data_IF_931678498047
#
_entry.id   IF_931678498047
#
_cell.length_a   1.000
_cell.length_b   1.000
_cell.length_c   1.000
_cell.angle_alpha   90.00
_cell.angle_beta   90.00
_cell.angle_gamma   90.00
#
_symmetry.space_group_name_H-M   'P 1'
#
loop_
_entity.id
_entity.type
_entity.pdbx_description
1 polymer ?
#
# COMPACT_ATOMS: atom_id res chain seq x y z
N UNK A 1 5.47 -18.75 -8.52
CA UNK A 1 4.17 -17.98 -7.02
C UNK A 1 5.21 -17.19 -6.29
N UNK A 2 4.77 -15.50 -6.49
CA UNK A 2 5.55 -14.48 -5.76
C UNK A 2 5.23 -15.00 -4.31
N UNK A 3 4.25 -15.10 -3.84
CA UNK A 3 4.02 -14.90 -1.98
C UNK A 3 3.84 -16.65 -1.61
N UNK A 4 4.72 -17.92 -2.16
CA UNK A 4 4.90 -18.75 -1.68
C UNK A 4 5.09 -18.88 -0.10
N UNK A 5 5.74 -18.45 0.14
CA UNK A 5 6.74 -18.49 1.73
C UNK A 5 5.71 -17.55 2.69
N UNK A 6 5.05 -16.52 1.98
CA UNK A 6 4.17 -15.65 2.98
C UNK A 6 2.49 -15.74 2.98
N UNK A 7 2.50 -16.90 2.39
CA UNK A 7 0.93 -17.60 2.35
C UNK A 7 0.70 -17.88 3.62
N UNK A 8 1.37 -18.38 4.66
CA UNK A 8 0.64 -18.81 6.24
C UNK A 8 0.59 -17.35 6.60
N UNK A 9 1.18 -16.60 6.44
CA UNK A 9 0.65 -15.02 7.00
C UNK A 9 -0.43 -13.97 6.16
N UNK A 10 -1.07 -14.56 5.12
CA UNK A 10 -1.89 -13.87 4.44
C UNK A 10 -2.43 -14.37 4.76
N UNK A 11 -2.54 -15.91 4.95
CA UNK A 11 -3.96 -16.70 5.46
C UNK A 11 -4.52 -15.84 7.05
N UNK A 12 -3.64 -15.89 8.06
CA UNK A 12 -3.63 -15.69 9.67
C UNK A 12 -4.21 -14.37 9.11
N UNK A 13 -4.08 -12.87 8.40
CA UNK A 13 -4.73 -11.99 7.59
C UNK A 13 -5.62 -11.86 7.67
N UNK A 14 -6.40 -12.77 6.68
CA UNK A 14 -7.71 -13.24 6.17
C UNK A 14 -8.40 -13.64 7.23
N UNK A 15 -8.05 -14.48 8.17
CA UNK A 15 -8.69 -14.64 9.66
C UNK A 15 -8.99 -13.38 10.64
N UNK A 16 -8.19 -12.46 10.73
CA UNK A 16 -7.85 -11.35 11.30
C UNK A 16 -8.21 -9.79 10.73
N UNK A 17 -8.77 -9.94 9.58
CA UNK A 17 -9.01 -8.77 8.36
C UNK A 17 -9.91 -8.12 9.40
N UNK A 18 -10.95 -8.22 9.83
CA UNK A 18 -12.22 -7.19 10.48
C UNK A 18 -11.98 -6.86 11.63
N UNK A 19 -10.70 -7.62 12.80
CA UNK A 19 -10.83 -7.09 13.63
C UNK A 19 -9.70 -5.67 13.57
N UNK A 20 -8.59 -6.17 12.97
CA UNK A 20 -7.51 -5.33 12.44
C UNK A 20 -8.18 -3.85 12.03
N UNK A 21 -8.97 -4.12 11.30
CA UNK A 21 -9.40 -2.80 10.45
C UNK A 21 -10.32 -1.81 11.47
N UNK A 22 -11.21 -2.86 12.73
CA UNK A 22 -11.65 -1.95 13.71
C UNK A 22 -10.84 -1.83 14.69
N UNK A 23 -9.60 -1.63 15.11
CA UNK A 23 -8.68 -1.57 15.53
C UNK A 23 -8.02 -0.16 14.97
N UNK A 24 -8.00 0.19 13.67
CA UNK A 24 -6.76 1.32 12.85
C UNK A 24 -8.12 2.38 12.70
N UNK A 25 -9.21 2.26 12.78
CA UNK A 25 -10.73 2.98 12.16
C UNK A 25 -10.21 4.57 12.89
N UNK A 26 -9.39 4.61 14.08
CA UNK A 26 -9.00 5.63 14.30
C UNK A 26 -8.08 6.87 13.42
N UNK A 27 -7.27 6.06 12.61
CA UNK A 27 -6.75 6.68 12.11
C UNK A 27 -6.92 6.82 10.29
N UNK A 28 -8.41 6.55 9.98
CA UNK A 28 -9.39 6.59 8.83
C UNK A 28 -9.85 8.31 8.19
N UNK A 29 -8.66 8.57 7.16
CA UNK A 29 -9.23 9.64 6.67
C UNK A 29 -10.09 9.44 5.02
N UNK A 30 -10.12 10.12 4.02
CA UNK A 30 -10.64 10.52 2.48
C UNK A 30 -9.00 9.64 2.01
N UNK A 31 -9.51 8.70 1.57
CA UNK A 31 -8.33 8.14 0.43
C UNK A 31 -8.84 7.84 -0.60
N UNK A 32 -8.03 8.44 -1.93
CA UNK A 32 -8.22 8.16 -3.61
C UNK A 32 -8.78 6.30 -3.35
N UNK A 33 -8.53 5.79 -3.08
CA UNK A 33 -8.18 4.16 -3.33
C UNK A 33 -8.78 3.43 -4.56
N UNK A 34 -7.63 4.47 -5.55
CA UNK A 34 -7.47 3.83 -6.36
C UNK A 34 -5.74 5.25 -7.31
N UNK A 35 -5.17 4.74 -6.24
CA UNK A 35 -3.98 6.10 -6.43
C UNK A 35 -2.65 5.33 -7.05
N UNK A 36 -2.89 5.17 -8.35
CA UNK A 36 -1.76 4.77 -9.18
C UNK A 36 -1.61 5.85 -10.64
N UNK A 37 -0.42 5.33 -11.16
CA UNK A 37 0.59 6.65 -11.72
C UNK A 37 -0.94 7.12 -13.15
N UNK A 38 -1.39 6.27 -13.58
CA UNK A 38 -2.40 6.54 -14.67
C UNK A 38 -3.46 7.18 -14.27
N UNK A 39 -4.04 7.65 -12.72
CA UNK A 39 -4.82 8.75 -12.07
C UNK A 39 -3.75 9.88 -11.97
N UNK A 40 -2.84 10.17 -11.78
CA UNK A 40 -1.76 11.47 -11.70
C UNK A 40 -1.44 11.88 -13.09
N UNK A 41 -1.78 13.35 -13.20
CA UNK A 41 -1.20 14.33 -13.97
C UNK A 41 -0.15 15.51 -13.59
N UNK A 42 1.10 15.64 -13.96
CA UNK A 42 1.82 16.35 -13.79
C UNK A 42 1.89 18.02 -14.11
N UNK A 43 1.67 18.84 -14.02
CA UNK A 43 1.63 20.33 -14.38
C UNK A 43 2.91 21.26 -14.17
N UNK A 44 3.91 21.30 -14.31
CA UNK A 44 4.90 21.71 -13.67
C UNK A 44 4.99 21.28 -12.41
N UNK A 45 5.25 22.09 -11.89
CA UNK A 45 5.01 21.97 -10.09
C UNK A 45 3.96 21.53 -9.49
N UNK A 46 2.71 20.79 -10.34
CA UNK A 46 1.31 20.96 -9.24
C UNK A 46 0.86 19.26 -9.75
N UNK A 47 0.72 18.76 -9.56
CA UNK A 47 0.28 17.40 -9.26
C UNK A 47 -1.19 17.44 -9.31
N UNK A 48 -2.41 17.29 -10.15
CA UNK A 48 -3.57 16.73 -10.71
C UNK A 48 -3.70 15.44 -10.44
N UNK A 49 -5.13 14.95 -9.29
CA UNK A 49 -5.56 13.46 -9.23
C UNK A 49 -6.43 13.78 -9.24
N UNK A 50 -7.10 12.89 -10.19
CA UNK A 50 -8.23 12.39 -10.96
C UNK A 50 -8.98 11.15 -10.32
N UNK A 51 -10.33 10.91 -11.04
CA UNK A 51 -10.91 9.62 -11.02
C UNK A 51 -10.63 9.47 -9.38
N UNK A 52 -11.86 10.07 -8.58
CA UNK A 52 -11.96 9.26 -7.33
C UNK A 52 -13.55 8.77 -6.92
N UNK A 53 -13.56 7.82 -7.96
CA UNK A 53 -14.89 7.31 -8.37
C UNK A 53 -15.37 6.48 -6.78
N UNK A 54 -13.63 6.04 -6.63
CA UNK A 54 -13.56 4.91 -5.66
C UNK A 54 -12.99 5.69 -4.14
N UNK A 55 -13.05 6.89 -4.14
CA UNK A 55 -13.03 7.18 -3.08
C UNK A 55 -13.65 6.69 -1.77
N UNK A 56 -12.91 6.85 -0.65
CA UNK A 56 -13.66 6.23 0.40
C UNK A 56 -13.11 6.67 1.67
N UNK A 57 -13.39 6.29 2.62
CA UNK A 57 -12.87 6.80 4.06
C UNK A 57 -11.99 5.34 4.71
N UNK A 58 -10.92 5.22 4.49
CA UNK A 58 -9.80 4.20 5.03
C UNK A 58 -8.36 5.03 5.47
N UNK A 59 -7.55 4.08 5.99
CA UNK A 59 -6.67 4.52 6.11
C UNK A 59 -4.96 5.10 5.00
N UNK A 60 -4.60 6.76 5.47
CA UNK A 60 -4.18 6.79 3.96
C UNK A 60 -3.26 6.21 3.43
N UNK A 61 -2.32 5.51 4.03
CA UNK A 61 -1.03 4.71 3.70
C UNK A 61 -1.77 3.18 2.39
N UNK A 62 -3.10 3.41 2.39
CA UNK A 62 -3.69 2.41 1.16
C UNK A 62 -3.09 2.96 0.22
N UNK A 63 -3.32 4.21 0.10
CA UNK A 63 -2.89 5.19 -1.25
C UNK A 63 -1.45 4.97 -1.77
N UNK A 64 -0.45 5.16 -0.62
CA UNK A 64 0.84 4.88 -0.79
C UNK A 64 0.93 3.96 -0.82
N UNK A 65 0.48 2.73 -0.65
CA UNK A 65 0.73 1.18 -0.28
C UNK A 65 0.53 0.90 -2.28
N UNK A 66 -0.66 1.30 -2.43
CA UNK A 66 -1.08 1.07 -3.99
C UNK A 66 -0.44 1.77 -5.34
N UNK A 67 0.32 3.00 -4.73
CA UNK A 67 1.52 3.68 -5.47
C UNK A 67 2.59 3.12 -5.90
N UNK A 68 3.43 2.72 -4.56
CA UNK A 68 4.31 2.01 -4.96
C UNK A 68 4.52 0.46 -5.54
N UNK A 69 3.32 -0.38 -5.18
CA UNK A 69 3.04 -0.81 -5.75
C UNK A 69 3.09 -0.95 -7.36
N UNK A 70 2.90 -0.14 -7.87
CA UNK A 70 2.72 0.61 -9.02
C UNK A 70 4.60 0.24 -10.01
N UNK A 71 4.98 1.42 -8.98
CA UNK A 71 6.26 2.13 -9.64
C UNK A 71 7.58 1.49 -8.81
N UNK A 72 6.79 0.44 -7.75
CA UNK A 72 8.58 0.89 -7.01
C UNK A 72 9.71 -0.35 -7.72
N UNK A 73 9.88 -0.90 -9.12
CA UNK A 73 10.87 -1.35 -9.82
C UNK A 73 11.93 0.32 -9.97
N UNK A 74 11.17 1.60 -10.08
CA UNK A 74 12.13 2.45 -10.01
C UNK A 74 12.82 2.99 -8.85
N UNK A 75 12.70 2.11 -7.72
CA UNK A 75 13.58 2.80 -6.46
C UNK A 75 14.54 1.70 -6.08
N UNK A 76 15.25 2.09 -5.06
CA UNK A 76 16.28 1.17 -4.21
C UNK A 76 15.65 0.72 -3.20
N UNK A 77 15.73 0.24 -2.41
CA UNK A 77 15.15 0.00 -0.82
C UNK A 77 15.49 0.88 0.33
N UNK A 78 16.13 1.20 -0.39
CA UNK A 78 17.10 2.97 0.30
C UNK A 78 15.77 3.62 0.67
N UNK A 79 15.42 4.31 -0.86
CA UNK A 79 14.20 5.47 -1.20
C UNK A 79 13.26 5.11 -0.66
N UNK A 80 12.61 3.62 -0.95
CA UNK A 80 11.24 3.38 -0.32
C UNK A 80 11.25 3.20 1.06
N UNK A 81 12.23 3.24 2.10
CA UNK A 81 12.24 4.01 3.28
C UNK A 81 12.63 5.27 3.32
N UNK A 82 12.81 5.82 3.09
CA UNK A 82 13.33 7.23 2.70
C UNK A 82 11.58 8.41 2.25
N UNK A 83 10.77 7.39 1.45
CA UNK A 83 9.46 7.55 0.72
C UNK A 83 8.37 7.62 2.02
N UNK A 84 8.61 6.14 2.42
CA UNK A 84 7.71 5.56 3.92
C UNK A 84 7.70 6.48 4.83
N UNK A 85 9.00 7.36 5.43
CA UNK A 85 8.74 7.80 6.43
C UNK A 85 8.78 9.23 6.50
N UNK A 86 8.86 10.06 4.68
CA UNK A 86 8.65 10.91 4.53
C UNK A 86 6.89 11.37 4.67
N UNK A 87 6.48 10.42 4.20
CA UNK A 87 5.28 9.84 4.43
C UNK A 87 4.52 10.02 5.79
N UNK A 88 5.23 9.45 6.59
CA UNK A 88 4.88 9.31 8.04
C UNK A 88 5.21 10.63 8.70
N UNK A 89 6.51 11.28 8.11
CA UNK A 89 6.41 12.74 8.71
C UNK A 89 5.38 13.78 8.76
N UNK A 90 5.02 13.64 7.40
CA UNK A 90 4.28 14.57 6.39
C UNK A 90 2.75 14.42 7.10
N UNK A 91 2.39 12.94 7.00
CA UNK A 91 0.80 12.62 7.66
C UNK A 91 0.78 13.20 8.68
N UNK A 92 1.81 12.91 9.65
CA UNK A 92 1.25 13.05 11.54
C UNK A 92 1.28 14.46 11.16
N UNK A 93 2.31 15.78 10.63
CA UNK A 93 1.98 16.82 10.52
C UNK A 93 1.14 17.29 9.91
N UNK A 94 0.57 17.08 9.01
CA UNK A 94 -1.37 16.87 8.41
C UNK A 94 -2.35 17.02 9.49
N UNK A 95 -2.18 15.86 10.15
CA UNK A 95 -3.37 15.15 10.82
C UNK A 95 -3.23 15.61 12.34
N UNK A 96 -1.88 16.28 12.62
CA UNK A 96 -1.43 16.79 14.20
C UNK A 96 -1.67 15.54 15.29
N UNK A 97 -1.29 14.33 14.93
CA UNK A 97 -1.18 12.87 15.69
C UNK A 97 0.38 12.86 15.68
N UNK A 98 0.58 12.24 16.85
CA UNK A 98 1.17 11.31 16.77
C UNK A 98 1.89 10.01 17.14
N UNK A 99 2.20 9.69 16.18
CA UNK A 99 2.61 7.73 16.20
C UNK A 99 3.80 7.44 16.17
N UNK A 100 4.34 6.42 16.59
CA UNK A 100 5.39 5.93 16.84
C UNK A 100 5.93 5.42 15.18
N UNK A 101 6.77 4.82 14.78
CA UNK A 101 7.49 4.20 14.26
C UNK A 101 7.15 2.81 13.53
N UNK A 102 6.94 2.04 15.35
CA UNK A 102 6.25 0.63 15.32
C UNK A 102 4.89 0.76 14.82
N UNK A 103 4.18 1.57 15.83
CA UNK A 103 2.68 1.74 14.78
C UNK A 103 2.04 2.26 13.38
N UNK A 104 3.18 2.95 12.99
CA UNK A 104 3.24 3.21 11.43
C UNK A 104 3.48 2.30 10.96
N UNK A 105 4.29 1.05 11.44
CA UNK A 105 4.86 0.16 10.97
C UNK A 105 3.71 -1.10 10.82
N UNK A 106 3.13 -1.07 11.52
CA UNK A 106 2.09 -2.04 11.61
C UNK A 106 0.60 -1.72 10.99
N UNK A 107 0.58 -0.72 10.60
CA UNK A 107 -0.56 0.34 9.70
C UNK A 107 -0.03 -0.30 8.08
N UNK A 108 1.55 0.00 7.72
CA UNK A 108 1.82 -0.24 6.51
C UNK A 108 1.57 -2.08 6.07
N UNK A 109 1.97 -2.48 7.14
CA UNK A 109 1.95 -4.23 7.19
C UNK A 109 0.51 -4.39 7.11
N UNK A 110 -0.41 -3.80 7.57
CA UNK A 110 -1.89 -3.65 7.67
C UNK A 110 -2.50 -4.19 6.15
N UNK A 111 -2.28 -2.67 5.71
CA UNK A 111 -2.46 -1.69 3.72
C UNK A 111 -1.67 -2.80 3.12
N UNK A 112 -0.38 -3.41 2.92
CA UNK A 112 0.06 -4.34 2.00
C UNK A 112 -0.22 -5.46 1.56
N UNK A 113 -0.89 -6.24 3.17
CA UNK A 113 -1.70 -7.12 3.17
C UNK A 113 -2.85 -7.69 2.83
N UNK A 114 -3.48 -6.28 2.90
CA UNK A 114 -5.18 -5.69 2.46
C UNK A 114 -5.16 -5.95 0.91
N UNK A 115 -4.00 -4.65 0.60
CA UNK A 115 -4.28 -4.79 -1.08
C UNK A 115 -3.43 -5.85 -1.92
N UNK A 116 -2.66 -6.86 -0.90
CA UNK A 116 -2.37 -8.03 -1.77
C UNK A 116 -3.74 -9.35 -1.88
N UNK A 117 -4.39 -9.05 -0.89
CA UNK A 117 -5.25 -10.16 -0.69
C UNK A 117 -7.08 -9.74 -1.76
N UNK A 118 -6.90 -8.32 -1.21
CA UNK A 118 -8.21 -8.03 -1.90
C UNK A 118 -8.14 -7.35 -3.28
N UNK A 119 -7.23 -6.43 -3.32
CA UNK A 119 -7.15 -5.56 -4.76
C UNK A 119 -5.77 -6.31 -5.96
N UNK A 120 -5.21 -6.59 -5.56
CA UNK A 120 -4.19 -7.38 -6.71
C UNK A 120 -4.84 -8.76 -6.90
N UNK A 121 -5.37 -9.29 -6.04
CA UNK A 121 -6.41 -10.66 -6.25
C UNK A 121 -7.50 -10.21 -7.54
N UNK A 122 -7.65 -9.27 -7.40
CA UNK A 122 -9.18 -9.00 -8.60
C UNK A 122 -8.37 -8.13 -9.58
N UNK A 123 -7.22 -7.85 -9.48
CA UNK A 123 -6.54 -7.89 -11.04
C UNK A 123 -6.21 -8.80 -11.79
N UNK A 124 -5.53 -9.64 -10.72
CA UNK A 124 -5.12 -11.54 -11.36
C UNK A 124 -6.20 -11.62 -12.05
N UNK A 125 -7.71 -11.80 -11.42
CA UNK A 125 -8.79 -12.56 -11.63
C UNK A 125 -8.68 -11.94 -13.37
N UNK A 126 -9.13 -10.44 -13.43
CA UNK A 126 -9.48 -9.28 -14.53
C UNK A 126 -8.36 -9.92 -15.60
N UNK A 127 -6.91 -10.22 -15.21
CA UNK A 127 -6.08 -10.30 -15.90
C UNK A 127 -6.14 -11.66 -17.05
N UNK A 128 -7.03 -12.84 -16.68
CA UNK A 128 -7.74 -13.98 -17.17
C UNK A 128 -8.97 -13.38 -18.05
N UNK A 129 -9.01 -12.40 -18.40
CA UNK A 129 -10.33 -12.09 -19.41
C UNK A 129 -9.79 -11.00 -20.18
N UNK A 130 -8.53 -10.11 -19.61
CA UNK A 130 -8.10 -8.65 -20.55
C UNK A 130 -6.41 -8.71 -20.59
N UNK A 131 -5.67 -8.37 -21.48
CA UNK A 131 -4.65 -7.87 -21.49
C UNK A 131 -4.62 -7.08 -20.50
N UNK A 132 -3.48 -7.22 -19.56
CA UNK A 132 -3.48 -6.22 -18.50
C UNK A 132 -1.56 -6.46 -18.26
N UNK A 133 -1.02 -6.23 -19.42
CA UNK A 133 0.39 -5.94 -19.06
C UNK A 133 1.35 -5.74 -18.40
N UNK A 134 0.46 -4.30 -17.17
CA UNK A 134 1.33 -4.49 -15.81
C UNK A 134 1.02 -5.41 -14.89
N UNK A 135 0.54 -6.48 -14.87
CA UNK A 135 0.22 -7.74 -13.95
C UNK A 135 1.39 -7.89 -13.34
N UNK A 136 1.99 -8.26 -14.08
CA UNK A 136 3.60 -9.54 -13.87
C UNK A 136 4.22 -8.47 -12.93
N UNK A 137 4.29 -7.16 -13.32
CA UNK A 137 5.15 -6.17 -12.58
C UNK A 137 4.97 -5.48 -10.98
N UNK A 138 3.28 -5.31 -10.97
CA UNK A 138 2.32 -5.33 -9.93
C UNK A 138 2.53 -6.74 -9.25
N UNK A 139 2.84 -7.64 -9.19
CA UNK A 139 2.92 -9.14 -8.38
C UNK A 139 4.52 -8.62 -8.12
N UNK A 140 5.46 -8.40 -8.86
CA UNK A 140 6.69 -8.79 -8.42
C UNK A 140 7.07 -7.22 -7.46
N UNK A 141 7.02 -6.42 -7.64
CA UNK A 141 6.59 -5.04 -6.83
C UNK A 141 6.36 -5.00 -5.49
N UNK A 142 4.61 -5.71 -5.64
CA UNK A 142 4.36 -6.25 -4.59
C UNK A 142 4.42 -6.82 -3.24
N UNK A 143 5.25 -8.21 -4.05
CA UNK A 143 5.51 -9.17 -3.19
C UNK A 143 7.27 -8.32 -2.53
N UNK A 144 7.84 -7.79 -3.05
CA UNK A 144 9.18 -6.97 -2.92
C UNK A 144 8.88 -5.96 -1.42
N UNK A 145 7.70 -5.00 -2.15
CA UNK A 145 7.56 -4.26 -1.00
C UNK A 145 6.93 -5.06 0.21
N UNK A 146 5.97 -6.28 0.23
CA UNK A 146 5.77 -6.76 1.49
C UNK A 146 7.15 -7.71 2.11
N UNK A 147 7.93 -7.73 1.29
CA UNK A 147 9.08 -8.08 2.03
C UNK A 147 10.22 -6.99 2.87
N UNK A 148 10.21 -5.62 2.47
CA UNK A 148 10.72 -4.30 2.94
C UNK A 148 10.04 -4.14 4.14
N UNK A 149 8.94 -4.45 3.91
CA UNK A 149 7.53 -3.61 4.93
C UNK A 149 8.13 -4.73 6.36
N UNK A 150 8.25 -6.24 5.65
CA UNK A 150 8.38 -6.98 7.18
C UNK A 150 9.55 -7.22 7.89
N UNK A 151 10.54 -7.18 6.96
CA UNK A 151 12.21 -6.84 7.41
C UNK A 151 12.64 -5.88 8.64
N UNK A 152 12.35 -4.37 8.14
CA UNK A 152 11.67 -3.35 9.42
C UNK A 152 11.61 -4.02 10.58
N UNK A 153 10.63 -5.04 10.73
CA UNK A 153 10.35 -5.03 12.04
C UNK A 153 10.86 -5.82 13.01
N UNK A 154 12.15 -7.10 11.93
CA UNK A 154 13.30 -8.08 12.51
C UNK A 154 14.19 -7.63 13.02
N UNK A 155 14.87 -6.16 12.36
CA UNK A 155 15.67 -5.44 12.73
C UNK A 155 15.95 -4.68 14.10
N UNK A 156 15.22 -5.17 14.90
CA UNK A 156 15.52 -4.88 16.25
C UNK A 156 16.13 -5.65 17.31
#
# INVERSE_FOLDING_TARGET
LYFKKDLPCLMNFIDTIHKKREELKEHFTLTHNDFCPRNLFFNGENIIIYDWELASYGNPEHDLIEYLSFVLHEFSNSEVYDIMEYHREKLFSALNINMSKEEYQKILEFNISEFIVNKLSVYRRAGKFFKLDFIEDLCVNSARLFGLIRRRTVLK
#
